data_IF_813030489479
#
_entry.id   IF_813030489479
#
_cell.length_a   1.000
_cell.length_b   1.000
_cell.length_c   1.000
_cell.angle_alpha   90.00
_cell.angle_beta   90.00
_cell.angle_gamma   90.00
#
_symmetry.space_group_name_H-M   'P 1'
#
loop_
_entity.id
_entity.type
_entity.pdbx_description
1 polymer ?
#
# COMPACT_ATOMS: atom_id res chain seq x y z
N UNK A 1 8.38 -17.06 -10.66
CA UNK A 1 7.58 -16.74 -10.18
C UNK A 1 7.59 -15.95 -9.22
N UNK A 2 7.85 -15.28 -8.35
CA UNK A 2 7.61 -14.54 -6.63
C UNK A 2 6.27 -14.86 -6.33
N UNK A 3 6.15 -15.90 -5.32
CA UNK A 3 4.83 -15.98 -4.69
C UNK A 3 4.08 -15.06 -3.97
N UNK A 4 4.33 -13.94 -3.92
CA UNK A 4 3.58 -12.58 -2.96
C UNK A 4 2.23 -13.33 -2.99
N UNK A 5 1.50 -13.28 -1.93
CA UNK A 5 0.12 -13.39 -1.42
C UNK A 5 -0.47 -11.95 -2.03
N UNK A 6 -1.57 -12.10 -2.70
CA UNK A 6 -2.27 -11.29 -3.71
C UNK A 6 -3.02 -10.63 -2.53
N UNK A 7 -2.83 -9.44 -2.46
CA UNK A 7 -3.30 -8.53 -1.50
C UNK A 7 -4.21 -7.09 -2.24
N UNK A 8 -5.46 -6.93 -1.21
CA UNK A 8 -6.73 -5.98 -1.63
C UNK A 8 -5.95 -4.65 -1.31
N UNK A 9 -6.41 -3.70 -2.32
CA UNK A 9 -6.63 -2.18 -1.49
C UNK A 9 -6.20 -1.94 -0.11
N UNK A 10 -7.66 -1.93 0.70
CA UNK A 10 -7.87 -2.09 1.71
C UNK A 10 -6.73 -2.72 2.74
N UNK A 11 -6.07 -4.39 2.69
CA UNK A 11 -5.37 -4.98 3.50
C UNK A 11 -3.96 -4.03 3.31
N UNK A 12 -3.57 -3.29 2.20
CA UNK A 12 -2.21 -2.80 2.12
C UNK A 12 -2.98 -1.30 2.88
N UNK A 13 -3.29 -0.84 2.36
CA UNK A 13 -3.93 0.75 3.77
C UNK A 13 -3.29 0.17 5.28
N UNK A 14 -3.88 -0.68 5.26
CA UNK A 14 -4.19 -1.40 6.79
C UNK A 14 -2.84 -1.47 7.36
N UNK A 15 -2.29 -1.89 6.69
CA UNK A 15 -0.44 -2.20 6.79
C UNK A 15 0.20 -0.95 6.93
N UNK A 16 0.16 0.09 5.40
CA UNK A 16 0.90 1.33 5.62
C UNK A 16 0.02 2.03 6.51
N UNK A 17 -0.64 2.28 7.20
CA UNK A 17 -0.79 2.67 8.87
C UNK A 17 -0.31 2.46 9.66
N UNK A 18 0.17 0.76 10.02
CA UNK A 18 0.95 0.51 11.06
C UNK A 18 2.78 0.99 10.49
N UNK A 19 2.52 1.14 9.44
CA UNK A 19 4.43 1.94 9.20
C UNK A 19 4.05 3.08 9.31
N UNK A 20 2.93 3.92 10.14
CA UNK A 20 3.26 5.43 10.22
C UNK A 20 2.39 6.39 9.32
N UNK A 21 1.91 5.65 7.97
CA UNK A 21 1.46 6.44 6.91
C UNK A 21 -0.17 7.04 7.45
N UNK A 22 -0.48 8.03 6.81
CA UNK A 22 -1.73 8.34 7.18
C UNK A 22 -2.42 8.78 6.31
N UNK A 23 -3.76 8.41 5.82
CA UNK A 23 -4.58 8.69 4.94
C UNK A 23 -5.35 10.04 4.58
N UNK A 24 -4.61 10.96 4.20
CA UNK A 24 -4.79 12.25 4.28
C UNK A 24 -5.61 13.22 2.94
N UNK A 25 -5.92 12.06 2.07
CA UNK A 25 -6.72 12.41 0.96
C UNK A 25 -7.54 11.10 0.16
N UNK A 26 -8.97 11.12 0.00
CA UNK A 26 -9.27 9.81 -0.90
C UNK A 26 -9.90 11.19 -1.67
N UNK A 27 -10.09 10.28 -3.35
CA UNK A 27 -10.71 10.59 -4.53
C UNK A 27 -11.53 9.14 -5.03
N UNK A 28 -12.65 9.25 -5.25
CA UNK A 28 -13.14 8.09 -5.57
C UNK A 28 -12.22 6.15 -4.65
N UNK A 29 -12.12 5.43 -5.32
CA UNK A 29 -11.31 4.28 -4.89
C UNK A 29 -10.02 4.82 -4.78
N UNK A 30 -9.63 5.83 -4.98
CA UNK A 30 -7.79 6.33 -4.87
C UNK A 30 -7.80 6.73 -3.07
N UNK A 31 -6.72 6.59 -2.68
CA UNK A 31 -6.75 6.61 -1.29
C UNK A 31 -5.32 6.91 -1.57
N UNK A 32 -4.95 8.46 -0.97
CA UNK A 32 -3.27 9.39 -1.02
C UNK A 32 -3.32 9.12 0.56
N UNK A 33 -2.27 8.47 0.73
CA UNK A 33 -1.15 8.26 1.77
C UNK A 33 0.19 9.12 2.11
N UNK A 34 0.42 9.39 3.12
CA UNK A 34 1.57 10.49 3.51
C UNK A 34 1.94 10.09 4.63
N UNK A 35 3.25 9.41 5.01
CA UNK A 35 4.32 9.29 5.94
C UNK A 35 4.52 10.92 6.40
N UNK A 36 5.00 11.30 8.19
CA UNK A 36 5.04 12.16 8.26
C UNK A 36 7.05 12.80 7.82
N UNK A 37 7.86 12.03 7.50
CA UNK A 37 9.20 12.31 7.21
C UNK A 37 8.58 12.96 5.58
N UNK A 38 7.42 12.69 4.51
CA UNK A 38 7.50 13.18 3.07
C UNK A 38 7.19 12.08 2.18
N UNK A 39 7.48 10.81 2.86
CA UNK A 39 7.53 9.69 1.77
C UNK A 39 5.20 9.43 1.37
N UNK A 40 5.28 9.32 0.56
CA UNK A 40 3.38 9.19 -0.04
C UNK A 40 3.21 8.22 -1.00
N UNK A 41 2.52 7.97 -1.01
CA UNK A 41 1.67 6.99 -2.47
C UNK A 41 0.30 7.17 -2.49
N UNK A 42 -0.18 6.60 -3.33
CA UNK A 42 -1.43 6.03 -4.02
C UNK A 42 -2.10 4.72 -3.80
N UNK A 43 -2.95 4.03 -3.24
CA UNK A 43 -3.80 2.79 -3.28
C UNK A 43 -5.01 2.49 -3.96
N UNK A 44 -5.40 2.26 -4.83
CA UNK A 44 -6.40 2.22 -5.54
C UNK A 44 -7.31 0.67 -4.63
N UNK A 45 -8.48 1.21 -4.34
CA UNK A 45 -9.61 0.44 -2.80
C UNK A 45 -10.52 -0.79 -4.49
N UNK A 46 -10.30 -1.19 -5.24
CA UNK A 46 -11.89 -1.86 -5.17
C UNK A 46 -12.22 -3.00 -4.58
N UNK A 47 -13.39 -3.35 -4.92
CA UNK A 47 -14.25 -4.45 -3.93
C UNK A 47 -13.87 -5.71 -5.23
N UNK A 48 -13.33 -6.12 -4.33
CA UNK A 48 -12.79 -8.02 -4.79
C UNK A 48 -11.48 -7.86 -5.71
N UNK A 49 -11.33 -7.14 -5.80
CA UNK A 49 -9.55 -6.96 -6.40
C UNK A 49 -8.30 -7.10 -5.85
N UNK A 50 -6.82 -7.65 -6.03
CA UNK A 50 -6.02 -7.26 -5.45
C UNK A 50 -4.38 -6.33 -6.57
N UNK A 51 -4.23 -5.74 -5.90
CA UNK A 51 -3.08 -4.68 -5.78
C UNK A 51 -2.00 -5.72 -7.04
N UNK A 52 -1.85 -5.50 -8.35
CA UNK A 52 -1.00 -6.37 -9.23
C UNK A 52 0.28 -6.37 -8.68
N UNK A 53 1.33 -7.11 -8.98
CA UNK A 53 2.85 -7.19 -8.61
C UNK A 53 3.51 -5.58 -8.76
N UNK A 54 3.22 -5.19 -9.86
CA UNK A 54 3.96 -3.70 -10.90
C UNK A 54 3.73 -3.14 -9.64
N UNK A 55 2.12 -2.65 -9.52
CA UNK A 55 1.89 -1.45 -8.71
C UNK A 55 2.47 -1.81 -7.23
N UNK A 56 2.11 -3.03 -7.02
CA UNK A 56 2.75 -3.50 -5.31
C UNK A 56 4.22 -3.20 -5.42
N UNK A 57 4.93 -3.25 -6.51
CA UNK A 57 6.38 -3.09 -6.05
C UNK A 57 6.82 -1.39 -6.73
N UNK A 58 5.98 -0.41 -7.04
CA UNK A 58 5.97 0.42 -7.23
C UNK A 58 5.72 1.40 -5.88
N UNK A 59 4.47 0.55 -5.10
CA UNK A 59 4.21 1.46 -3.90
C UNK A 59 4.83 1.49 -3.04
N UNK A 60 5.59 -0.03 -2.41
CA UNK A 60 6.80 -0.28 -1.77
C UNK A 60 8.14 0.61 -2.10
N UNK A 61 8.27 0.67 -3.70
CA UNK A 61 9.38 2.07 -3.51
C UNK A 61 9.06 3.43 -2.95
N UNK A 62 7.94 3.53 -3.02
CA UNK A 62 7.47 4.71 -2.48
C UNK A 62 7.68 5.15 -0.97
N UNK A 63 6.94 4.14 -0.75
CA UNK A 63 6.99 4.01 1.10
C UNK A 63 8.00 3.62 1.21
N UNK A 64 9.37 3.64 0.76
CA UNK A 64 10.57 2.34 0.63
C UNK A 64 10.34 1.57 2.29
N UNK A 65 9.49 0.30 1.42
CA UNK A 65 9.15 -0.52 2.46
C UNK A 65 9.43 -1.57 1.15
N UNK A 66 10.49 -3.06 2.63
CA UNK A 66 10.73 -3.95 1.59
C UNK A 66 9.08 -4.94 1.91
N UNK A 67 9.43 -6.20 1.04
CA UNK A 67 8.05 -7.52 0.98
C UNK A 67 8.33 -7.65 2.31
N UNK A 68 9.40 -8.47 2.88
CA UNK A 68 9.39 -8.54 4.27
C UNK A 68 9.01 -7.53 5.60
N UNK A 69 8.83 -6.48 5.24
CA UNK A 69 8.42 -5.42 6.39
C UNK A 69 7.08 -5.79 5.70
N UNK A 70 6.76 -5.51 4.80
CA UNK A 70 5.03 -5.72 4.49
C UNK A 70 4.53 -6.61 4.97
N UNK A 71 5.42 -8.46 4.60
CA UNK A 71 4.32 -8.90 5.74
C UNK A 71 4.71 -9.14 6.69
N UNK A 72 5.35 -8.38 7.92
CA UNK A 72 5.09 -8.34 8.81
C UNK A 72 3.66 -7.39 9.50
N UNK A 73 3.70 -6.69 8.73
CA UNK A 73 2.67 -5.69 8.79
C UNK A 73 1.06 -6.03 8.56
N UNK A 74 1.07 -7.49 8.12
CA UNK A 74 -0.14 -8.08 7.38
C UNK A 74 -0.92 -8.61 8.51
#
# INVERSE_FOLDING_TARGET
MSTFPSISGAKLIRALKKAGFEDIRTRGSHHFLQHADGRCTVVPVHRGESIGCGLLAQILRDCDLSRKELQQLL
#
